data_IF_422572277589
#
_entry.id   IF_422572277589
#
_cell.length_a   1.000
_cell.length_b   1.000
_cell.length_c   1.000
_cell.angle_alpha   90.00
_cell.angle_beta   90.00
_cell.angle_gamma   90.00
#
_symmetry.space_group_name_H-M   'P 1'
#
loop_
_entity.id
_entity.type
_entity.pdbx_description
1 polymer ?
#
# COMPACT_ATOMS: atom_id res chain seq x y z
N UNK A 1 66.01 27.18 -48.52
CA UNK A 1 65.79 26.00 -47.07
C UNK A 1 64.60 25.20 -47.38
N UNK A 2 64.32 24.31 -47.75
CA UNK A 2 62.70 23.46 -47.18
C UNK A 2 62.82 23.15 -46.22
N UNK A 3 62.14 22.95 -45.42
CA UNK A 3 61.12 21.95 -44.40
C UNK A 3 59.85 22.59 -43.61
N UNK A 4 59.07 21.56 -43.28
CA UNK A 4 57.75 21.45 -44.01
C UNK A 4 56.71 21.66 -42.69
N UNK A 5 55.62 20.69 -42.73
CA UNK A 5 55.26 19.88 -42.03
C UNK A 5 53.79 21.16 -41.51
N UNK A 6 52.66 20.52 -41.71
CA UNK A 6 50.94 20.56 -41.24
C UNK A 6 51.48 19.75 -39.84
N UNK A 7 50.87 20.34 -38.70
CA UNK A 7 50.45 19.45 -37.83
C UNK A 7 49.12 20.29 -37.73
N UNK A 8 47.72 19.37 -38.21
CA UNK A 8 47.00 19.90 -37.73
C UNK A 8 46.75 19.43 -36.39
N UNK A 9 46.27 20.44 -35.63
CA UNK A 9 45.43 20.33 -34.25
C UNK A 9 44.12 19.69 -34.09
N UNK A 10 44.16 18.54 -33.73
CA UNK A 10 42.77 17.80 -33.79
C UNK A 10 42.12 17.85 -32.28
N UNK A 11 42.42 18.69 -31.39
CA UNK A 11 41.92 19.40 -30.31
C UNK A 11 41.08 20.64 -30.23
N UNK A 12 41.96 21.38 -30.91
CA UNK A 12 41.55 22.70 -31.26
C UNK A 12 40.36 22.73 -32.13
N UNK A 13 39.94 21.33 -33.05
CA UNK A 13 38.51 21.64 -33.68
C UNK A 13 37.43 20.59 -32.72
N UNK A 14 37.37 20.11 -31.44
CA UNK A 14 36.48 19.37 -31.05
C UNK A 14 36.14 20.21 -29.71
N UNK A 15 36.74 21.91 -29.77
CA UNK A 15 36.06 22.50 -28.80
C UNK A 15 35.20 24.06 -29.00
N UNK A 16 35.14 23.82 -30.36
CA UNK A 16 34.31 24.54 -31.49
C UNK A 16 32.88 24.31 -31.34
N UNK A 17 32.30 23.04 -31.00
CA UNK A 17 31.05 22.53 -31.68
C UNK A 17 30.12 22.82 -30.02
N UNK A 18 30.24 23.81 -29.43
CA UNK A 18 28.99 24.16 -28.32
C UNK A 18 28.43 25.53 -28.62
N UNK A 19 27.42 25.25 -29.94
CA UNK A 19 26.69 26.39 -29.79
C UNK A 19 25.62 26.66 -28.42
N UNK A 20 25.53 27.66 -27.56
CA UNK A 20 24.51 27.86 -26.94
C UNK A 20 23.66 28.99 -27.39
N UNK A 21 22.55 28.41 -26.98
CA UNK A 21 21.46 28.96 -28.30
C UNK A 21 21.13 29.66 -26.90
N UNK A 22 21.55 31.07 -26.66
CA UNK A 22 20.62 32.13 -26.49
C UNK A 22 19.36 32.67 -27.34
N UNK A 23 18.39 31.95 -26.82
CA UNK A 23 16.99 32.21 -27.36
C UNK A 23 16.39 33.06 -26.09
N UNK A 24 15.66 34.27 -26.36
CA UNK A 24 15.25 34.94 -25.69
C UNK A 24 13.60 34.51 -25.75
N UNK A 25 12.46 35.08 -24.83
CA UNK A 25 10.79 34.86 -24.71
C UNK A 25 10.34 34.83 -26.05
N UNK A 26 9.59 33.47 -26.14
CA UNK A 26 8.74 33.28 -27.10
C UNK A 26 7.60 32.58 -26.82
N UNK A 27 6.39 33.63 -26.76
CA UNK A 27 4.91 32.75 -26.16
C UNK A 27 5.04 31.81 -27.15
N UNK A 28 4.01 31.06 -26.82
CA UNK A 28 3.08 30.02 -28.12
C UNK A 28 3.60 29.26 -28.37
N UNK A 29 3.82 28.21 -28.07
CA UNK A 29 4.36 26.34 -28.37
C UNK A 29 3.22 25.44 -27.19
N UNK A 30 2.49 24.85 -27.44
CA UNK A 30 1.70 23.58 -27.29
C UNK A 30 2.90 22.52 -26.74
N UNK A 31 2.91 22.87 -25.47
CA UNK A 31 3.47 21.40 -24.82
C UNK A 31 2.49 20.67 -23.91
N UNK A 32 1.36 20.13 -25.05
CA UNK A 32 0.75 18.76 -24.07
C UNK A 32 1.60 18.48 -23.41
N UNK A 33 1.53 18.88 -21.93
CA UNK A 33 2.28 18.01 -20.94
C UNK A 33 1.86 17.12 -20.38
N UNK A 34 2.98 15.84 -20.46
CA UNK A 34 1.99 14.86 -19.84
C UNK A 34 1.63 15.17 -18.58
N UNK A 35 0.30 14.99 -18.33
CA UNK A 35 -0.61 15.31 -16.58
C UNK A 35 0.66 14.82 -15.79
N UNK A 36 1.46 16.02 -15.02
CA UNK A 36 2.08 15.72 -14.09
C UNK A 36 2.18 14.06 -13.01
N UNK A 37 2.72 13.19 -13.17
CA UNK A 37 2.09 11.93 -12.07
C UNK A 37 2.58 12.25 -10.91
N UNK A 38 0.88 12.51 -10.29
CA UNK A 38 1.02 12.99 -8.93
C UNK A 38 1.88 12.43 -8.15
N UNK A 39 2.50 13.08 -7.14
CA UNK A 39 3.32 12.33 -6.07
C UNK A 39 2.42 12.03 -4.97
N UNK A 40 3.53 10.38 -5.18
CA UNK A 40 2.72 9.38 -3.98
C UNK A 40 2.40 10.10 -2.72
N UNK A 41 0.71 9.73 -2.07
CA UNK A 41 0.15 10.29 -1.10
C UNK A 41 -0.36 9.33 -0.23
N UNK A 42 0.18 8.47 0.99
CA UNK A 42 -0.10 7.31 1.61
C UNK A 42 -1.65 7.94 2.14
N UNK A 43 -2.18 8.89 2.07
CA UNK A 43 -3.55 8.83 2.54
C UNK A 43 -4.18 8.80 1.53
N UNK A 44 -3.70 8.65 0.34
CA UNK A 44 -4.93 8.60 -1.02
C UNK A 44 -5.36 6.60 -0.83
N UNK A 45 -4.24 5.98 0.02
CA UNK A 45 -4.65 4.60 0.13
C UNK A 45 -6.09 4.50 0.61
N UNK A 46 -6.55 5.23 1.31
CA UNK A 46 -7.48 5.49 2.70
C UNK A 46 -9.02 4.82 1.56
N UNK A 47 -10.16 4.00 1.97
CA UNK A 47 -11.27 4.20 1.68
C UNK A 47 -11.32 2.78 1.42
N UNK A 48 -12.26 2.55 0.41
CA UNK A 48 -13.13 0.80 -0.15
C UNK A 48 -13.01 0.42 -1.17
N UNK A 49 -12.36 -0.42 -1.66
CA UNK A 49 -12.07 -1.23 -2.88
C UNK A 49 -12.69 -2.36 -2.47
N UNK A 50 -13.91 -2.68 -3.97
CA UNK A 50 -14.31 -4.26 -4.53
C UNK A 50 -12.96 -4.85 -4.56
N UNK A 51 -13.30 -6.20 -4.29
CA UNK A 51 -12.08 -7.25 -4.54
C UNK A 51 -12.34 -8.21 -5.47
N UNK A 52 -11.76 -8.92 -6.16
CA UNK A 52 -12.28 -9.90 -7.09
C UNK A 52 -10.69 -10.76 -6.38
N UNK A 53 -11.34 -12.17 -6.32
CA UNK A 53 -10.13 -13.20 -5.71
C UNK A 53 -10.52 -14.27 -7.10
N UNK A 54 -9.91 -15.32 -7.77
CA UNK A 54 -10.43 -15.68 -8.78
C UNK A 54 -10.50 -17.18 -7.87
N UNK A 55 -9.65 -17.36 -6.98
CA UNK A 55 -9.68 -19.07 -6.19
C UNK A 55 -10.68 -18.95 -5.39
N UNK A 56 -12.38 -17.55 -5.35
CA UNK A 56 -13.12 -17.76 -4.60
C UNK A 56 -14.32 -17.64 -5.06
N UNK A 57 -14.42 -17.32 -7.06
CA UNK A 57 -15.09 -17.42 -7.54
C UNK A 57 -15.98 -18.40 -8.34
N UNK A 58 -15.95 -19.35 -7.54
CA UNK A 58 -16.59 -20.84 -8.02
C UNK A 58 -17.93 -20.85 -8.10
N UNK A 59 -18.15 -20.13 -6.87
CA UNK A 59 -19.80 -20.03 -6.70
C UNK A 59 -20.58 -18.69 -7.23
N UNK A 60 -21.83 -18.77 -7.51
CA UNK A 60 -22.02 -17.74 -8.60
C UNK A 60 -22.98 -16.39 -7.64
N UNK A 61 -22.33 -16.36 -6.77
CA UNK A 61 -22.79 -15.07 -5.71
C UNK A 61 -22.72 -13.97 -6.08
N UNK A 62 -23.99 -12.98 -5.87
CA UNK A 62 -24.11 -11.57 -6.24
C UNK A 62 -22.63 -10.77 -5.15
N UNK A 63 -22.51 -11.36 -3.91
CA UNK A 63 -21.81 -10.88 -3.06
C UNK A 63 -20.73 -10.18 -3.56
N UNK A 64 -20.64 -8.58 -3.36
CA UNK A 64 -18.71 -8.59 -3.31
C UNK A 64 -17.89 -8.53 -2.51
N UNK A 65 -16.74 -8.80 -2.78
CA UNK A 65 -15.78 -9.38 -1.76
C UNK A 65 -15.02 -7.85 -1.19
N UNK A 66 -14.78 -7.03 -0.25
CA UNK A 66 -13.79 -5.90 -0.12
C UNK A 66 -13.27 -6.19 0.77
N UNK A 67 -12.48 -5.06 0.58
CA UNK A 67 -11.28 -4.39 1.94
C UNK A 67 -11.60 -3.06 1.91
N UNK A 68 -11.30 -2.62 3.03
CA UNK A 68 -11.38 -1.41 3.36
C UNK A 68 -9.80 -0.98 4.13
N UNK A 69 -9.35 0.21 3.75
CA UNK A 69 -7.76 0.47 4.49
C UNK A 69 -8.94 1.81 4.86
N UNK A 70 -8.41 1.53 6.89
CA UNK A 70 -9.32 2.24 7.62
C UNK A 70 -8.07 3.29 8.18
N UNK A 71 -6.91 3.81 7.73
CA UNK A 71 -6.32 4.16 8.62
C UNK A 71 -4.55 3.70 9.04
N UNK A 72 -3.75 4.69 9.39
CA UNK A 72 -2.64 4.40 9.90
C UNK A 72 -2.38 3.42 10.74
N UNK A 73 -1.54 2.81 11.70
CA UNK A 73 -1.16 2.25 12.51
C UNK A 73 -1.02 3.61 13.86
N UNK A 74 -0.42 3.82 15.02
CA UNK A 74 -0.23 4.66 15.86
C UNK A 74 1.07 5.23 15.44
N UNK A 75 2.43 4.48 15.08
CA UNK A 75 3.12 5.44 14.51
C UNK A 75 3.23 5.88 13.51
N UNK A 76 1.93 5.28 12.79
CA UNK A 76 1.88 5.91 11.02
C UNK A 76 3.04 5.51 9.93
N UNK A 77 3.39 4.60 10.63
CA UNK A 77 5.03 3.35 9.67
C UNK A 77 3.84 2.36 8.66
N UNK A 78 2.51 1.89 8.52
CA UNK A 78 1.97 0.87 8.00
C UNK A 78 0.35 1.49 8.42
N UNK A 79 -0.25 0.63 7.37
CA UNK A 79 -1.70 0.96 7.35
C UNK A 79 -2.38 -0.21 7.64
N UNK A 80 -3.86 0.14 8.34
CA UNK A 80 -4.64 -0.68 9.20
C UNK A 80 -5.76 -0.98 8.39
N UNK A 81 -6.05 -2.17 8.08
CA UNK A 81 -7.80 -2.51 7.28
C UNK A 81 -8.14 -3.74 7.58
N UNK A 82 -9.41 -3.83 6.70
CA UNK A 82 -10.51 -5.00 7.10
C UNK A 82 -10.63 -5.81 5.48
N UNK A 83 -10.49 -7.27 5.81
CA UNK A 83 -10.60 -7.98 4.35
C UNK A 83 -11.78 -8.54 4.47
N UNK A 84 -12.78 -8.52 3.77
CA UNK A 84 -14.04 -9.61 3.70
C UNK A 84 -13.80 -10.66 2.13
N UNK A 85 -13.59 -11.62 2.23
CA UNK A 85 -13.76 -12.36 0.58
C UNK A 85 -14.59 -13.27 0.75
N UNK A 86 -15.37 -13.40 -0.40
CA UNK A 86 -16.26 -14.80 -0.29
C UNK A 86 -17.56 -14.54 0.51
N UNK A 87 -18.53 -15.38 -0.11
CA UNK A 87 -19.90 -15.18 0.70
C UNK A 87 -20.28 -16.13 1.42
N UNK A 88 -19.51 -16.03 2.77
CA UNK A 88 -19.70 -16.80 3.83
C UNK A 88 -18.92 -18.30 3.67
N UNK A 89 -18.60 -18.64 3.00
CA UNK A 89 -17.03 -19.58 2.83
C UNK A 89 -15.91 -18.69 2.44
N UNK A 90 -15.21 -17.89 3.34
CA UNK A 90 -14.70 -16.75 3.31
C UNK A 90 -13.74 -16.49 4.36
N UNK A 91 -12.86 -15.70 4.10
CA UNK A 91 -11.70 -14.94 4.52
C UNK A 91 -12.56 -13.66 5.26
N UNK A 92 -12.57 -13.52 6.74
CA UNK A 92 -13.21 -12.20 7.28
C UNK A 92 -11.91 -11.93 8.04
N UNK A 93 -10.93 -10.58 8.37
CA UNK A 93 -10.10 -10.53 8.83
C UNK A 93 -9.89 -9.24 8.62
N UNK A 94 -8.18 -8.63 9.26
CA UNK A 94 -7.57 -7.44 9.85
C UNK A 94 -6.32 -7.93 8.69
N UNK A 95 -5.74 -6.44 8.00
CA UNK A 95 -4.78 -6.60 7.21
C UNK A 95 -3.87 -5.26 7.73
N UNK A 96 -2.61 -5.21 7.64
CA UNK A 96 -1.65 -4.21 7.67
C UNK A 96 -0.83 -4.19 6.11
N UNK A 97 -0.52 -3.40 6.26
CA UNK A 97 -0.15 -2.66 4.33
C UNK A 97 0.87 -1.60 5.05
N UNK A 98 2.80 -2.02 4.66
CA UNK A 98 3.61 -1.48 4.89
C UNK A 98 4.54 -1.57 3.63
N UNK A 99 5.07 -0.24 3.18
CA UNK A 99 5.89 0.07 2.48
C UNK A 99 7.24 -0.88 2.24
N UNK A 100 7.59 -1.43 3.40
CA UNK A 100 8.87 -2.57 3.14
C UNK A 100 8.64 -3.86 4.15
N UNK A 101 9.34 -5.02 3.82
CA UNK A 101 8.75 -5.75 4.74
C UNK A 101 9.19 -5.68 6.12
N UNK A 102 10.45 -4.69 6.53
CA UNK A 102 10.98 -4.57 7.49
C UNK A 102 9.84 -3.73 8.67
N UNK A 103 9.63 -2.97 7.65
CA UNK A 103 8.59 -2.04 8.38
C UNK A 103 6.81 -2.92 8.32
N UNK A 104 6.74 -3.61 7.98
CA UNK A 104 5.29 -4.82 7.96
C UNK A 104 5.90 -5.95 8.97
N UNK A 105 7.18 -6.16 9.19
CA UNK A 105 7.31 -7.07 10.62
C UNK A 105 7.69 -5.89 11.56
N UNK A 106 8.06 -5.26 11.83
CA UNK A 106 8.00 -3.90 13.06
C UNK A 106 6.28 -3.46 13.19
N UNK A 107 5.80 -3.74 12.30
CA UNK A 107 4.57 -3.06 12.88
C UNK A 107 3.26 -4.22 13.34
N UNK A 108 3.69 -5.59 12.71
CA UNK A 108 3.02 -6.83 12.89
C UNK A 108 3.18 -6.87 14.96
N UNK A 109 4.75 -6.85 14.90
CA UNK A 109 5.51 -7.39 16.18
C UNK A 109 4.89 -6.17 17.05
N UNK A 110 4.84 -5.18 17.20
CA UNK A 110 4.14 -4.02 17.82
C UNK A 110 2.39 -4.11 18.33
N UNK A 111 1.62 -4.56 17.13
CA UNK A 111 0.27 -5.11 17.29
C UNK A 111 0.53 -6.22 18.22
N UNK A 112 1.17 -7.37 17.90
CA UNK A 112 1.64 -8.34 18.91
C UNK A 112 1.47 -7.89 20.53
N UNK A 113 2.41 -7.31 20.65
CA UNK A 113 3.16 -6.97 21.73
C UNK A 113 2.39 -5.83 22.45
N UNK A 114 1.69 -5.16 21.71
CA UNK A 114 0.28 -4.22 22.90
C UNK A 114 -0.46 -5.09 23.93
N UNK A 115 -0.87 -5.99 23.41
CA UNK A 115 -1.46 -7.30 23.69
C UNK A 115 -0.94 -7.40 25.50
N UNK A 116 0.38 -7.03 25.85
CA UNK A 116 0.73 -7.41 27.22
C UNK A 116 0.86 -6.20 28.22
N UNK A 117 0.83 -4.73 27.44
CA UNK A 117 1.27 -3.88 28.18
C UNK A 117 -0.08 -2.96 28.81
N UNK A 118 -1.34 -3.48 29.04
CA UNK A 118 -2.41 -2.82 29.55
C UNK A 118 -2.93 -2.61 30.93
N UNK A 119 -1.96 -2.18 31.30
CA UNK A 119 -2.15 -2.04 33.11
C UNK A 119 -0.87 -0.57 33.15
N UNK A 120 -1.53 0.20 33.69
CA UNK A 120 -0.50 1.61 34.39
C UNK A 120 -0.85 2.38 33.15
N UNK A 121 -1.14 3.43 32.32
CA UNK A 121 -0.87 4.93 33.16
C UNK A 121 -2.15 5.70 32.71
N UNK A 122 -2.33 6.65 33.69
CA UNK A 122 -3.98 7.41 33.78
C UNK A 122 -2.95 9.43 33.83
N UNK A 123 -3.79 10.04 32.98
CA UNK A 123 -3.76 11.67 33.85
C UNK A 123 -2.60 12.40 32.58
N UNK A 124 -3.61 13.47 32.41
CA UNK A 124 -3.53 14.67 31.90
C UNK A 124 -2.05 15.20 31.12
N UNK A 125 -2.02 15.78 30.11
CA UNK A 125 -2.88 17.62 30.31
C UNK A 125 -3.31 18.07 29.56
N UNK A 126 -4.07 19.31 28.55
CA UNK A 126 -3.95 20.24 27.78
C UNK A 126 -3.03 20.78 27.14
N UNK A 127 -3.00 21.29 26.35
CA UNK A 127 -1.81 21.98 25.02
C UNK A 127 -2.47 22.09 24.07
N UNK A 128 -3.53 23.26 23.57
CA UNK A 128 -3.44 23.81 22.12
C UNK A 128 -2.60 24.85 21.45
N UNK A 129 -1.17 24.54 21.79
CA UNK A 129 -0.52 25.01 21.25
C UNK A 129 0.91 24.61 20.13
N UNK A 130 0.44 23.90 19.44
CA UNK A 130 1.18 23.49 18.42
C UNK A 130 0.83 22.65 17.30
N UNK A 131 -0.33 22.77 16.76
CA UNK A 131 -1.27 21.68 15.89
C UNK A 131 -0.49 21.64 14.45
N UNK A 132 -0.07 22.43 13.72
CA UNK A 132 1.05 22.79 12.71
C UNK A 132 2.29 22.05 12.74
N UNK A 133 2.93 22.11 13.45
CA UNK A 133 4.26 21.60 13.67
C UNK A 133 3.84 19.86 13.70
N UNK A 134 2.76 19.35 14.52
CA UNK A 134 2.64 18.34 14.54
C UNK A 134 2.05 17.78 13.37
N UNK A 135 1.45 18.03 12.16
CA UNK A 135 0.77 18.03 11.20
C UNK A 135 1.95 17.77 9.88
N UNK A 136 3.03 18.64 10.14
CA UNK A 136 3.91 18.36 9.00
C UNK A 136 5.31 17.23 9.34
N UNK A 137 5.07 17.16 10.50
CA UNK A 137 6.06 16.16 11.29
C UNK A 137 5.43 14.67 10.92
N UNK A 138 4.32 14.70 11.15
CA UNK A 138 3.34 13.04 10.63
C UNK A 138 3.58 13.06 9.41
N UNK A 139 3.31 14.01 8.54
CA UNK A 139 3.78 13.98 6.86
C UNK A 139 5.00 13.70 6.56
N UNK A 140 5.90 14.21 6.88
CA UNK A 140 6.98 14.34 6.94
C UNK A 140 7.57 12.18 7.60
N UNK A 141 6.84 11.73 8.41
CA UNK A 141 7.38 10.67 8.52
C UNK A 141 6.19 9.59 7.73
N UNK A 142 5.42 9.58 7.45
CA UNK A 142 4.53 9.13 6.64
C UNK A 142 5.16 9.09 5.23
N UNK A 143 5.73 10.27 4.50
CA UNK A 143 6.31 10.02 3.54
C UNK A 143 7.64 9.14 3.44
N UNK A 144 8.55 9.72 4.61
CA UNK A 144 9.76 8.47 4.32
C UNK A 144 9.31 7.04 5.12
N UNK A 145 8.10 6.38 5.88
CA UNK A 145 7.48 5.70 5.60
C UNK A 145 7.76 4.86 4.37
N UNK A 146 6.75 5.31 3.34
CA UNK A 146 6.33 4.74 1.95
C UNK A 146 7.43 5.38 0.92
N UNK A 147 8.96 5.79 0.97
CA UNK A 147 9.04 6.75 0.14
C UNK A 147 9.54 5.83 -1.08
N UNK A 148 9.91 4.76 -0.09
CA UNK A 148 10.17 3.76 -1.58
C UNK A 148 9.14 3.21 -2.58
N UNK A 149 8.12 3.64 -2.28
CA UNK A 149 7.16 2.79 -2.92
C UNK A 149 6.29 4.25 -3.61
N UNK A 150 7.18 5.30 -3.61
CA UNK A 150 6.58 6.43 -4.71
C UNK A 150 6.92 6.64 -6.06
N UNK A 151 7.87 5.40 -6.73
CA UNK A 151 8.12 4.99 -8.06
C UNK A 151 7.22 4.20 -8.91
N UNK A 152 6.60 5.03 -9.86
CA UNK A 152 5.51 4.23 -11.19
C UNK A 152 4.31 3.42 -10.16
N UNK A 153 5.04 2.71 -9.75
CA UNK A 153 3.26 1.70 -9.33
C UNK A 153 3.50 1.61 -7.38
N UNK A 154 2.85 1.85 -6.64
CA UNK A 154 3.32 1.79 -5.38
C UNK A 154 3.58 0.23 -4.78
N UNK A 155 3.79 -0.17 -4.18
CA UNK A 155 3.92 -1.50 -3.46
C UNK A 155 4.00 -2.16 -2.64
N UNK A 156 2.73 -2.42 -1.54
CA UNK A 156 2.63 -2.53 -0.39
C UNK A 156 2.79 -4.22 0.24
N UNK A 157 3.98 -4.56 1.40
CA UNK A 157 3.97 -5.61 2.01
C UNK A 157 2.67 -5.56 2.59
N UNK A 158 2.25 -6.94 2.84
CA UNK A 158 0.93 -7.32 3.62
C UNK A 158 0.70 -8.20 4.41
N UNK A 159 0.62 -8.42 5.84
CA UNK A 159 0.27 -9.17 6.65
C UNK A 159 -1.20 -9.34 6.94
N UNK A 160 -1.73 -10.51 7.51
CA UNK A 160 -3.20 -10.41 7.66
C UNK A 160 -3.33 -11.91 8.73
N UNK A 161 -4.71 -11.38 9.11
CA UNK A 161 -5.48 -12.45 9.93
C UNK A 161 -6.59 -12.35 10.20
N UNK A 162 -7.52 -13.27 10.10
CA UNK A 162 -8.65 -13.59 9.86
C UNK A 162 -9.23 -14.63 10.30
N UNK A 163 -10.46 -14.84 10.44
CA UNK A 163 -11.40 -16.62 10.46
C UNK A 163 -11.45 -16.72 9.05
N UNK A 164 -11.49 -18.38 8.97
CA UNK A 164 -12.18 -18.39 7.92
C UNK A 164 -13.19 -19.35 7.91
N UNK A 165 -14.43 -19.29 7.16
CA UNK A 165 -15.59 -20.26 7.07
C UNK A 165 -15.58 -21.14 6.08
N UNK A 166 -14.52 -22.89 6.03
CA UNK A 166 -14.79 -23.43 5.84
C UNK A 166 -15.67 -24.56 6.04
N UNK A 167 -16.65 -24.57 4.70
CA UNK A 167 -18.34 -25.39 4.75
C UNK A 167 -18.29 -26.08 3.22
N UNK A 168 -18.38 -27.51 3.67
CA UNK A 168 -18.63 -28.06 2.75
C UNK A 168 -19.96 -28.37 2.30
N UNK A 169 -19.69 -28.59 0.31
CA UNK A 169 -21.02 -27.88 -0.20
C UNK A 169 -22.38 -29.03 -0.11
N UNK A 170 -21.82 -30.56 0.61
CA UNK A 170 -22.59 -31.15 1.26
C UNK A 170 -23.81 -31.56 2.39
N UNK A 171 -24.48 -30.74 2.39
CA UNK A 171 -25.68 -31.06 3.55
C UNK A 171 -25.71 -31.40 4.69
N UNK A 172 -24.75 -31.67 5.12
CA UNK A 172 -24.27 -32.10 6.66
C UNK A 172 -23.74 -31.21 7.35
N UNK A 173 -24.75 -30.22 8.87
CA UNK A 173 -24.52 -29.53 9.30
C UNK A 173 -23.32 -30.03 10.14
N UNK A 174 -21.98 -30.08 9.50
CA UNK A 174 -21.00 -30.46 10.57
C UNK A 174 -19.91 -29.13 10.75
N UNK A 175 -19.96 -28.73 12.08
CA UNK A 175 -19.64 -27.77 13.02
C UNK A 175 -18.58 -26.06 12.20
N UNK A 176 -19.47 -25.33 11.61
CA UNK A 176 -18.37 -24.46 11.07
C UNK A 176 -17.44 -24.07 11.92
N UNK A 177 -15.98 -24.67 11.63
CA UNK A 177 -14.62 -24.86 12.24
C UNK A 177 -14.36 -23.31 11.53
N UNK A 178 -14.34 -22.40 12.16
CA UNK A 178 -13.41 -21.22 12.32
C UNK A 178 -12.39 -21.07 12.88
N UNK A 179 -11.26 -21.26 11.42
CA UNK A 179 -9.93 -21.85 12.24
C UNK A 179 -9.41 -19.57 12.06
N UNK A 180 -8.95 -19.70 12.75
CA UNK A 180 -7.79 -18.46 12.82
C UNK A 180 -6.34 -18.66 11.91
N UNK A 181 -6.14 -17.69 11.44
CA UNK A 181 -5.25 -17.75 10.11
C UNK A 181 -4.35 -16.46 10.25
N UNK A 182 -3.43 -16.74 10.40
CA UNK A 182 -2.32 -15.33 9.76
C UNK A 182 -1.43 -16.02 8.59
N UNK A 183 -1.40 -15.36 8.01
CA UNK A 183 -0.95 -14.98 6.58
C UNK A 183 -0.45 -14.08 5.61
N UNK A 184 0.64 -13.68 4.61
CA UNK A 184 1.14 -12.86 3.98
C UNK A 184 1.20 -12.56 2.58
N UNK A 185 1.36 -11.33 2.10
CA UNK A 185 0.76 -11.36 0.49
C UNK A 185 1.52 -9.76 0.13
N UNK A 186 0.96 -9.45 -0.90
CA UNK A 186 1.14 -7.44 -1.22
C UNK A 186 -0.01 -7.28 -2.05
N UNK A 187 0.17 -5.96 -2.12
CA UNK A 187 -0.63 -4.80 -2.98
C UNK A 187 0.40 -4.46 -4.25
N UNK A 188 0.11 -4.08 -5.50
CA UNK A 188 0.70 -3.14 -6.32
C UNK A 188 -0.14 -2.22 -6.87
N UNK A 189 -0.68 -1.06 -6.48
CA UNK A 189 -1.58 0.00 -7.38
C UNK A 189 -0.92 0.34 -8.96
N UNK A 190 -1.40 0.40 -9.37
CA UNK A 190 -1.60 0.82 -10.67
C UNK A 190 -1.05 2.47 -11.06
N UNK A 191 -1.19 3.05 -10.51
CA UNK A 191 -1.16 4.50 -10.43
C UNK A 191 -0.79 5.17 -8.74
N UNK A 192 -0.21 5.99 -8.73
CA UNK A 192 -0.03 7.16 -7.33
C UNK A 192 -1.58 7.45 -6.81
N UNK A 193 -2.50 7.69 -7.58
CA UNK A 193 -4.47 7.87 -7.10
C UNK A 193 -4.45 6.47 -6.51
N UNK A 194 -4.00 5.23 -6.12
CA UNK A 194 -4.29 4.45 -5.99
C UNK A 194 -5.57 3.97 -5.95
N UNK A 195 -6.09 4.22 -6.69
CA UNK A 195 -7.66 3.56 -7.55
C UNK A 195 -7.69 1.94 -7.97
N UNK A 196 -6.61 1.17 -8.42
CA UNK A 196 -6.88 0.00 -8.79
C UNK A 196 -5.45 -0.61 -8.23
N UNK A 197 -5.71 -2.26 -8.27
CA UNK A 197 -4.70 -2.41 -7.49
C UNK A 197 -4.73 -3.95 -8.15
N UNK A 198 -3.06 -4.86 -7.96
CA UNK A 198 -3.12 -6.34 -8.10
C UNK A 198 -2.18 -6.60 -6.99
N UNK A 199 -2.60 -7.76 -6.42
CA UNK A 199 -1.65 -8.09 -5.30
C UNK A 199 -1.94 -9.52 -5.20
N UNK A 200 -1.72 -10.51 -4.09
CA UNK A 200 -1.72 -11.80 -3.65
C UNK A 200 -2.28 -12.05 -2.45
N UNK A 201 -2.43 -12.87 -2.07
CA UNK A 201 -3.20 -13.39 -0.91
C UNK A 201 -2.81 -14.82 -0.64
N UNK A 202 -1.87 -15.63 0.36
CA UNK A 202 -1.52 -16.83 0.62
C UNK A 202 -2.91 -17.28 1.92
N UNK A 203 -3.10 -18.57 2.01
CA UNK A 203 -3.60 -19.36 2.73
C UNK A 203 -3.74 -20.48 2.92
N UNK A 204 -3.06 -20.86 4.09
CA UNK A 204 -2.35 -21.93 4.25
C UNK A 204 -3.74 -23.39 4.23
N UNK A 205 -4.83 -22.97 4.79
CA UNK A 205 -5.64 -24.19 5.11
C UNK A 205 -6.20 -23.93 4.14
N UNK A 206 -6.51 -23.36 2.90
CA UNK A 206 -7.24 -23.69 2.11
C UNK A 206 -6.23 -24.51 0.62
N UNK A 207 -4.83 -24.40 1.09
CA UNK A 207 -3.63 -24.51 0.21
C UNK A 207 -3.42 -23.50 -1.02
N UNK A 208 -3.84 -22.17 -0.61
CA UNK A 208 -3.74 -21.25 -1.06
C UNK A 208 -2.29 -20.88 -1.30
N UNK A 209 -1.49 -20.54 -2.35
CA UNK A 209 -0.10 -19.70 -2.41
C UNK A 209 -0.03 -18.62 -3.71
N UNK A 210 0.07 -17.56 -3.20
CA UNK A 210 0.44 -16.55 -4.28
C UNK A 210 -1.12 -16.08 -4.82
N UNK A 211 -1.90 -16.64 -4.44
CA UNK A 211 -3.47 -16.72 -5.53
C UNK A 211 -3.82 -14.95 -5.98
N UNK A 212 -3.71 -14.00 -6.88
CA UNK A 212 -4.06 -13.11 -7.19
C UNK A 212 -5.33 -12.79 -6.55
N UNK A 213 -5.32 -11.55 -6.24
CA UNK A 213 -6.16 -10.59 -5.95
C UNK A 213 -6.47 -9.01 -6.79
N UNK A 214 -7.31 -8.86 -6.99
CA UNK A 214 -7.45 -7.63 -7.85
C UNK A 214 -8.50 -6.89 -6.65
N UNK A 215 -8.26 -4.86 -7.44
CA UNK A 215 -9.19 -4.40 -6.42
C UNK A 215 -9.25 -3.17 -6.81
N UNK A 216 -10.35 -2.31 -6.87
CA UNK A 216 -11.10 -1.15 -7.46
C UNK A 216 -11.20 -0.48 -6.24
N UNK A 217 -10.91 1.10 -5.95
CA UNK A 217 -11.49 1.80 -5.16
C UNK A 217 -12.97 2.22 -5.33
N UNK A 218 -13.85 2.13 -4.50
CA UNK A 218 -15.30 2.74 -4.09
C UNK A 218 -15.37 3.83 -3.93
N UNK A 219 -14.65 4.13 -2.51
CA UNK A 219 -15.11 5.69 -1.97
C UNK A 219 -13.92 5.91 -1.21
N UNK A 220 -13.20 6.52 -1.49
CA UNK A 220 -11.84 7.71 -0.57
C UNK A 220 -12.68 7.67 1.19
N UNK A 221 -13.59 7.32 1.78
CA UNK A 221 -14.30 7.90 2.82
C UNK A 221 -13.68 6.32 3.45
N UNK A 222 -13.48 6.44 4.41
CA UNK A 222 -12.90 4.97 5.11
C UNK A 222 -13.49 5.47 6.25
N UNK A 223 -14.17 4.17 7.38
CA UNK A 223 -14.72 4.55 8.26
C UNK A 223 -13.43 3.84 9.39
N UNK A 224 -13.73 4.22 10.91
CA UNK A 224 -12.57 3.58 11.89
C UNK A 224 -12.63 1.90 11.66
N UNK A 225 -11.73 1.36 12.14
CA UNK A 225 -11.38 0.16 12.42
C UNK A 225 -12.09 -0.43 12.92
N UNK A 226 -13.17 -1.23 12.83
CA UNK A 226 -13.87 -1.89 13.95
C UNK A 226 -13.40 -2.83 14.59
N UNK A 227 -12.11 -4.00 14.08
CA UNK A 227 -11.54 -4.71 14.59
C UNK A 227 -9.87 -4.69 15.46
N UNK A 228 -9.67 -5.47 16.05
CA UNK A 228 -8.54 -5.20 16.54
C UNK A 228 -7.45 -6.42 16.19
N UNK A 229 -5.88 -6.01 16.10
CA UNK A 229 -5.26 -7.29 15.35
C UNK A 229 -5.43 -8.87 16.33
N UNK A 230 -5.69 -8.63 17.72
CA UNK A 230 -5.65 -9.58 18.92
C UNK A 230 -6.91 -10.18 18.76
N UNK A 231 -8.16 -9.71 18.03
CA UNK A 231 -9.36 -10.45 17.96
C UNK A 231 -9.67 -11.80 17.25
N UNK A 232 -8.74 -12.41 16.60
CA UNK A 232 -8.39 -13.41 15.82
C UNK A 232 -6.88 -14.37 16.98
N UNK A 233 -6.39 -13.57 18.08
CA UNK A 233 -5.78 -14.86 18.73
C UNK A 233 -7.00 -16.25 18.84
N UNK A 234 -6.90 -17.23 18.41
CA UNK A 234 -7.50 -17.97 19.02
C UNK A 234 -7.28 -18.67 20.68
#
# INVERSE_FOLDING_TARGET
>A
MDYPEDTEDPVGQALSTRRIPHSRLASGGRRRGKQGQAVFDPVRLLGVYEVTCPALTRNTSTAVSRMEIHGFTNQETALIGTLSLGDGRGIYGMFILAGSRKVLQEAVDDLDNQHQHHDDSSASTDGEEDEEADVEDRREKRSKAFEKNSFRNPKFWMAWKGRVQTGDADGQQQQQQQTSERNQGYLVFASNDCRDFKGTLSYDTLGWENVEVVGRKVTSKARECPLQWADFDG
#
